data_IF_572601824596
#
_entry.id   IF_572601824596
#
_cell.length_a   1.000
_cell.length_b   1.000
_cell.length_c   1.000
_cell.angle_alpha   90.00
_cell.angle_beta   90.00
_cell.angle_gamma   90.00
#
_symmetry.space_group_name_H-M   'P 1'
#
loop_
_entity.id
_entity.type
_entity.pdbx_description
1 polymer ?
#
# COMPACT_ATOMS: atom_id res chain seq x y z
N UNK A 1 -9.46 25.22 -15.10
CA UNK A 1 -9.99 23.69 -13.75
C UNK A 1 -9.42 23.01 -14.75
N UNK A 2 -7.93 22.65 -14.47
CA UNK A 2 -7.51 21.50 -16.11
C UNK A 2 -5.88 21.04 -15.18
N UNK A 3 -6.23 19.80 -14.65
CA UNK A 3 -4.57 18.91 -14.34
C UNK A 3 -5.39 18.00 -12.96
N UNK A 4 -6.66 17.73 -13.27
CA UNK A 4 -6.71 16.70 -11.95
C UNK A 4 -6.56 14.95 -12.37
N UNK A 5 -5.10 15.17 -12.79
CA UNK A 5 -5.08 13.43 -13.20
C UNK A 5 -4.64 12.71 -12.25
N UNK A 6 -4.99 12.89 -10.73
CA UNK A 6 -4.65 12.00 -9.94
C UNK A 6 -6.36 11.10 -9.13
N UNK A 7 -7.33 11.69 -10.11
CA UNK A 7 -8.60 11.06 -9.83
C UNK A 7 -8.67 9.35 -9.47
N UNK A 8 -7.71 8.78 -10.03
CA UNK A 8 -7.87 6.97 -9.73
C UNK A 8 -7.18 6.92 -8.60
N UNK A 9 -6.23 7.66 -8.19
CA UNK A 9 -5.37 7.52 -6.77
C UNK A 9 -5.84 8.48 -6.04
N UNK A 10 -6.52 9.26 -6.16
CA UNK A 10 -7.68 10.48 -4.60
C UNK A 10 -8.93 9.57 -4.66
N UNK A 11 -9.58 8.95 -5.87
CA UNK A 11 -10.41 8.33 -5.66
C UNK A 11 -10.10 6.51 -5.01
N UNK A 12 -9.25 6.18 -5.22
CA UNK A 12 -8.69 4.95 -4.28
C UNK A 12 -8.61 5.45 -2.94
N UNK A 13 -8.00 5.98 -2.42
CA UNK A 13 -8.39 7.05 -1.05
C UNK A 13 -9.79 7.23 -0.54
N UNK A 14 -9.96 7.57 -1.20
CA UNK A 14 -11.79 8.32 -1.14
C UNK A 14 -12.75 7.12 -0.82
N UNK A 15 -12.71 5.84 -1.46
CA UNK A 15 -13.32 4.70 -1.25
C UNK A 15 -12.76 3.76 0.16
N UNK A 16 -11.32 3.99 0.22
CA UNK A 16 -10.94 3.37 1.22
C UNK A 16 -11.06 4.10 2.34
N UNK A 17 -11.53 5.65 2.74
CA UNK A 17 -12.18 6.31 3.61
C UNK A 17 -13.61 5.96 3.74
N UNK A 18 -14.20 5.86 3.03
CA UNK A 18 -15.71 5.30 2.85
C UNK A 18 -15.74 3.66 3.42
N UNK A 19 -15.02 2.84 3.08
CA UNK A 19 -14.72 1.33 4.25
C UNK A 19 -14.89 1.80 5.43
N UNK A 20 -13.45 2.46 5.90
CA UNK A 20 -12.98 2.79 7.43
C UNK A 20 -14.72 3.48 7.87
N UNK A 21 -15.32 4.64 7.32
CA UNK A 21 -16.11 4.40 7.97
C UNK A 21 -17.67 3.57 8.39
N UNK A 22 -17.28 2.94 6.95
CA UNK A 22 -18.67 1.38 7.06
C UNK A 22 -18.42 0.58 7.83
N UNK A 23 -17.19 0.16 8.34
CA UNK A 23 -16.48 -0.45 9.58
C UNK A 23 -17.00 0.23 11.11
N UNK A 24 -17.08 1.12 11.34
CA UNK A 24 -17.34 2.44 12.24
C UNK A 24 -18.67 1.96 12.71
N UNK A 25 -19.32 2.51 11.57
CA UNK A 25 -21.27 2.21 11.28
C UNK A 25 -20.97 0.97 11.58
N UNK A 26 -20.57 -0.08 10.71
CA UNK A 26 -20.74 -1.52 11.26
C UNK A 26 -20.97 -2.42 12.58
N UNK A 27 -19.80 -1.72 13.31
CA UNK A 27 -19.27 -1.97 14.68
C UNK A 27 -20.48 -1.51 16.11
N UNK A 28 -20.68 -0.24 15.67
CA UNK A 28 -22.13 -0.10 16.23
C UNK A 28 -23.28 -0.96 16.84
N UNK A 29 -23.32 -2.12 15.56
CA UNK A 29 -24.09 -3.02 15.89
C UNK A 29 -23.71 -4.49 16.41
N UNK A 30 -22.29 -4.25 16.82
CA UNK A 30 -21.50 -5.63 17.03
C UNK A 30 -21.61 -5.89 18.24
N UNK A 31 -21.46 -6.94 19.15
CA UNK A 31 -21.98 -7.42 20.60
C UNK A 31 -21.34 -7.74 21.47
N UNK A 32 -19.89 -7.59 20.85
CA UNK A 32 -18.57 -7.44 21.96
C UNK A 32 -18.28 -6.19 22.30
N UNK A 33 -18.06 -5.53 23.65
CA UNK A 33 -18.18 -3.75 23.68
C UNK A 33 -16.62 -4.02 23.41
N UNK A 34 -15.70 -4.58 23.93
CA UNK A 34 -14.06 -4.09 23.36
C UNK A 34 -13.74 -4.19 22.67
N UNK A 35 -14.32 -5.56 21.57
CA UNK A 35 -13.56 -5.70 20.31
C UNK A 35 -14.04 -4.47 19.86
N UNK A 36 -15.49 -3.85 19.60
CA UNK A 36 -16.62 -2.64 19.25
C UNK A 36 -15.04 -1.56 18.95
N UNK A 37 -14.98 -1.38 20.31
CA UNK A 37 -14.66 0.23 20.60
C UNK A 37 -13.29 0.18 20.21
N UNK A 38 -12.44 -0.54 20.15
CA UNK A 38 -11.08 -0.60 19.89
C UNK A 38 -10.94 -1.09 17.88
N UNK A 39 -12.18 -1.54 17.21
CA UNK A 39 -12.25 -1.91 15.87
C UNK A 39 -12.92 -0.41 15.45
N UNK A 40 -13.80 0.40 16.19
CA UNK A 40 -14.41 1.87 16.00
C UNK A 40 -12.95 2.90 15.87
N UNK A 41 -11.97 2.72 17.40
CA UNK A 41 -11.18 3.75 17.13
C UNK A 41 -10.26 3.49 16.21
N UNK A 42 -9.80 2.46 15.69
CA UNK A 42 -8.67 2.49 14.86
C UNK A 42 -8.82 2.51 13.33
N UNK A 43 -10.47 2.46 13.15
CA UNK A 43 -10.89 2.93 11.95
C UNK A 43 -11.25 4.31 11.47
N UNK A 44 -11.50 4.67 12.47
CA UNK A 44 -11.74 6.15 12.76
C UNK A 44 -10.64 6.99 12.57
N UNK A 45 -9.24 6.17 13.35
CA UNK A 45 -8.10 7.22 13.08
C UNK A 45 -6.95 6.82 11.20
N UNK A 46 -7.74 5.98 10.93
CA UNK A 46 -7.42 5.86 9.74
C UNK A 46 -7.81 6.14 8.43
N UNK A 47 -9.24 6.62 8.79
CA UNK A 47 -10.15 7.59 7.98
C UNK A 47 -9.71 8.48 8.03
N UNK A 48 -9.53 9.53 9.17
CA UNK A 48 -8.55 10.76 9.70
C UNK A 48 -7.74 11.01 8.81
N UNK A 49 -6.41 9.60 9.16
CA UNK A 49 -5.19 10.06 8.39
C UNK A 49 -5.28 10.30 6.91
N UNK A 50 -6.02 9.48 6.01
CA UNK A 50 -6.57 9.34 4.95
C UNK A 50 -6.81 10.77 4.96
N UNK A 51 -8.03 11.00 5.20
CA UNK A 51 -8.54 12.57 5.22
C UNK A 51 -8.00 13.58 5.29
N UNK A 52 -6.78 13.71 6.08
CA UNK A 52 -5.93 14.41 6.86
C UNK A 52 -4.68 14.49 5.74
N UNK A 53 -4.42 13.73 4.89
CA UNK A 53 -3.23 12.90 3.96
C UNK A 53 -3.72 13.39 2.90
N UNK A 54 -4.87 13.52 2.17
CA UNK A 54 -5.57 13.95 0.84
C UNK A 54 -5.40 15.65 0.93
N UNK A 55 -6.20 16.03 1.91
CA UNK A 55 -6.52 17.43 2.04
C UNK A 55 -5.78 18.13 2.19
N UNK A 56 -4.29 18.10 3.26
CA UNK A 56 -2.93 18.69 3.45
C UNK A 56 -2.18 18.64 1.80
N UNK A 57 -2.61 17.54 1.22
CA UNK A 57 -1.50 16.65 -0.11
C UNK A 57 0.06 16.28 0.82
N UNK A 58 -0.02 16.32 1.98
CA UNK A 58 1.35 16.18 3.03
C UNK A 58 1.39 14.17 2.59
N UNK A 59 2.34 13.74 2.21
CA UNK A 59 2.85 12.65 1.92
C UNK A 59 3.35 11.75 3.26
N UNK A 60 3.71 12.51 4.47
CA UNK A 60 4.04 11.84 5.33
C UNK A 60 2.96 11.33 6.62
N UNK A 61 1.63 12.01 5.99
CA UNK A 61 0.72 11.72 6.66
C UNK A 61 0.09 10.24 6.06
N UNK A 62 0.50 10.32 4.75
CA UNK A 62 0.13 9.16 3.97
C UNK A 62 0.74 7.99 4.08
N UNK A 63 1.92 8.37 4.59
CA UNK A 63 3.17 6.99 4.17
C UNK A 63 2.68 7.06 5.81
N UNK A 64 2.33 7.31 6.90
CA UNK A 64 1.83 6.69 7.74
C UNK A 64 0.68 5.63 8.20
N UNK A 65 -0.30 6.52 7.10
CA UNK A 65 -1.55 5.72 6.93
C UNK A 65 -0.92 3.85 6.39
N UNK A 66 -0.28 4.57 5.43
CA UNK A 66 0.36 3.03 4.36
C UNK A 66 0.74 2.24 5.51
N UNK A 67 1.83 2.42 6.59
CA UNK A 67 2.08 1.60 7.27
C UNK A 67 1.35 1.01 8.50
N UNK A 68 0.39 1.62 8.66
CA UNK A 68 -0.70 1.07 9.35
C UNK A 68 -1.24 0.21 8.68
N UNK A 69 -1.61 0.06 7.54
CA UNK A 69 -2.18 -0.78 7.01
C UNK A 69 -1.07 -2.05 6.63
N UNK A 70 0.54 -1.63 6.19
CA UNK A 70 0.74 -2.89 6.20
C UNK A 70 0.79 -3.41 7.59
N UNK A 71 1.07 -2.92 8.69
CA UNK A 71 0.46 -3.80 9.83
C UNK A 71 -0.59 -4.47 10.24
N UNK A 72 -1.54 -4.11 9.35
CA UNK A 72 -3.13 -4.65 9.37
C UNK A 72 -2.79 -6.06 8.22
N UNK A 73 -2.27 -5.57 6.97
CA UNK A 73 -1.59 -7.07 6.38
C UNK A 73 -1.18 -8.17 7.07
N UNK A 74 -0.16 -7.34 7.60
CA UNK A 74 0.73 -8.91 8.45
C UNK A 74 -0.28 -9.60 9.24
N UNK A 75 -0.89 -8.84 9.83
CA UNK A 75 -1.68 -9.70 10.80
C UNK A 75 -2.70 -10.56 10.17
N UNK A 76 -3.68 -10.25 9.05
CA UNK A 76 -4.20 -11.09 7.91
C UNK A 76 -2.93 -12.19 7.64
N UNK A 77 -1.78 -11.67 7.37
CA UNK A 77 -1.03 -12.96 6.65
C UNK A 77 -0.99 -13.78 7.58
N UNK A 78 -0.60 -13.53 8.77
CA UNK A 78 -0.33 -14.29 10.34
C UNK A 78 -1.70 -15.04 10.66
N UNK A 79 -3.05 -14.90 10.83
CA UNK A 79 -4.31 -15.55 10.71
C UNK A 79 -5.05 -16.77 9.55
N UNK A 80 -4.08 -16.27 8.49
CA UNK A 80 -4.49 -17.02 7.25
C UNK A 80 -3.82 -18.24 7.30
N UNK A 81 -2.36 -18.00 7.80
CA UNK A 81 -1.92 -19.22 7.94
C UNK A 81 -2.16 -19.88 9.18
N UNK A 82 -2.40 -19.43 10.23
CA UNK A 82 -3.18 -20.28 11.54
C UNK A 82 -4.44 -20.81 11.21
N UNK A 83 -5.21 -20.37 10.21
CA UNK A 83 -6.56 -20.91 9.63
C UNK A 83 -6.48 -21.87 8.56
N UNK A 84 -5.35 -21.53 7.28
CA UNK A 84 -4.95 -23.06 7.06
C UNK A 84 -4.60 -23.46 7.41
N UNK A 85 -3.74 -24.12 8.73
CA UNK A 85 -3.12 -25.29 9.47
C UNK A 85 -4.38 -25.98 10.47
N UNK A 86 -5.41 -24.89 10.83
CA UNK A 86 -6.76 -25.02 11.16
C UNK A 86 -7.88 -25.89 10.35
N UNK A 87 -7.82 -26.23 9.33
CA UNK A 87 -8.11 -26.90 8.04
C UNK A 87 -7.60 -28.34 8.35
N UNK A 88 -6.35 -28.37 8.41
CA UNK A 88 -5.73 -30.00 8.66
C UNK A 88 -6.45 -30.32 10.62
N UNK A 89 -6.70 -29.74 11.32
CA UNK A 89 -6.74 -29.84 12.37
C UNK A 89 -8.50 -30.38 12.95
N UNK A 90 -8.14 -31.56 13.54
CA UNK A 90 -9.11 -32.16 14.22
C UNK A 90 -10.17 -31.32 15.59
N UNK A 91 -10.48 -30.28 15.56
CA UNK A 91 -10.91 -29.65 16.33
C UNK A 91 -12.84 -29.34 15.98
N UNK A 92 -13.04 -28.47 17.40
CA UNK A 92 -14.52 -28.19 17.66
C UNK A 92 -15.57 -27.81 16.32
N UNK A 93 -14.92 -26.95 15.60
CA UNK A 93 -15.66 -26.54 14.28
C UNK A 93 -15.65 -27.32 13.24
N UNK A 94 -17.03 -26.89 12.75
CA UNK A 94 -16.82 -27.29 11.23
C UNK A 94 -16.24 -27.36 10.48
N UNK A 95 -16.45 -27.93 9.51
CA UNK A 95 -15.09 -27.74 7.73
C UNK A 95 -15.84 -26.73 6.99
N UNK A 96 -17.31 -26.86 7.09
CA UNK A 96 -17.89 -25.11 6.33
C UNK A 96 -17.52 -24.06 6.98
N UNK A 97 -17.40 -23.94 8.24
CA UNK A 97 -17.36 -22.89 8.85
C UNK A 97 -15.98 -22.23 8.92
N UNK A 98 -15.16 -23.57 8.60
CA UNK A 98 -13.34 -23.15 8.37
C UNK A 98 -13.15 -22.61 6.82
N UNK A 99 -13.97 -23.45 5.52
CA UNK A 99 -13.37 -22.76 4.60
C UNK A 99 -14.42 -21.37 4.51
N UNK A 100 -15.19 -21.17 5.01
CA UNK A 100 -15.90 -19.81 4.94
C UNK A 100 -15.13 -18.55 5.62
N UNK A 101 -14.60 -18.99 6.90
CA UNK A 101 -13.86 -18.23 7.14
C UNK A 101 -12.59 -18.08 6.62
N UNK A 102 -12.13 -18.80 6.04
CA UNK A 102 -10.61 -18.97 5.00
C UNK A 102 -11.08 -18.22 3.76
N UNK A 103 -12.19 -18.18 3.04
CA UNK A 103 -12.48 -17.41 1.97
C UNK A 103 -12.80 -15.45 2.66
N UNK A 104 -12.97 -15.38 3.44
CA UNK A 104 -13.26 -14.26 4.23
C UNK A 104 -11.96 -13.54 4.60
N UNK A 105 -11.29 -14.42 5.26
CA UNK A 105 -9.43 -13.70 5.46
C UNK A 105 -9.01 -13.21 4.15
N UNK A 106 -9.22 -14.32 3.08
CA UNK A 106 -8.21 -14.26 2.05
C UNK A 106 -9.32 -12.87 1.18
N UNK A 107 -10.09 -12.35 1.36
CA UNK A 107 -10.89 -11.60 0.42
C UNK A 107 -10.41 -10.23 1.52
N UNK A 108 -10.19 -10.39 2.76
CA UNK A 108 -9.65 -9.18 3.67
C UNK A 108 -8.23 -8.51 3.24
N UNK A 109 -7.34 -9.96 3.27
CA UNK A 109 -5.85 -9.77 2.39
C UNK A 109 -6.18 -9.24 1.34
N UNK A 110 -6.29 -9.54 0.35
CA UNK A 110 -6.17 -9.54 -1.33
C UNK A 110 -6.64 -7.61 -1.32
N UNK A 111 -7.80 -7.62 -0.81
CA UNK A 111 -8.54 -5.50 -0.45
C UNK A 111 -7.49 -5.06 -0.10
N UNK A 112 -7.07 -5.58 1.69
CA UNK A 112 -5.83 -5.02 2.20
C UNK A 112 -4.56 -4.83 1.25
N UNK A 113 -4.12 -5.52 0.64
CA UNK A 113 -3.04 -5.13 -0.56
C UNK A 113 -3.16 -4.54 -1.46
N UNK A 114 -4.73 -4.31 -2.27
CA UNK A 114 -4.80 -3.29 -2.94
C UNK A 114 -4.62 -1.80 -2.40
N UNK A 115 -5.56 -1.68 -1.29
CA UNK A 115 -5.68 -0.26 -0.70
C UNK A 115 -3.52 0.22 0.25
N UNK A 116 -3.00 -0.84 0.45
CA UNK A 116 -1.71 -0.65 0.80
C UNK A 116 -0.89 0.15 -0.61
N UNK A 117 -1.09 -0.86 -1.85
CA UNK A 117 -0.07 -0.20 -2.68
C UNK A 117 -1.34 1.19 -2.64
N UNK A 118 -2.57 1.33 -3.27
CA UNK A 118 -2.53 2.58 -3.68
C UNK A 118 -1.89 3.79 -2.69
N UNK A 119 -1.87 3.52 -1.23
CA UNK A 119 -1.79 4.74 -0.43
C UNK A 119 0.09 4.63 -0.13
N UNK A 120 0.38 3.71 -0.82
CA UNK A 120 2.32 3.81 -0.84
C UNK A 120 1.82 4.58 -1.94
N UNK A 121 1.41 4.40 -3.34
CA UNK A 121 1.38 5.12 -4.62
C UNK A 121 0.90 6.91 -4.31
N UNK A 122 -0.40 7.00 -3.62
CA UNK A 122 -0.09 8.25 -3.47
C UNK A 122 0.68 9.01 -2.52
N UNK A 123 1.69 8.44 -1.69
CA UNK A 123 2.88 9.20 -1.21
C UNK A 123 3.64 9.00 -1.69
N UNK A 124 3.93 8.15 -2.31
CA UNK A 124 5.21 8.55 -3.38
C UNK A 124 4.67 9.74 -4.53
N UNK A 125 3.52 9.99 -4.82
CA UNK A 125 3.23 10.58 -5.81
C UNK A 125 3.02 12.23 -5.27
N UNK A 126 2.85 12.24 -4.04
CA UNK A 126 2.68 13.31 -3.06
C UNK A 126 4.54 14.09 -2.78
N UNK A 127 4.87 13.13 -2.27
CA UNK A 127 6.63 13.24 -1.66
C UNK A 127 7.24 13.72 -3.06
N UNK A 128 7.12 13.29 -4.36
CA UNK A 128 7.47 13.99 -5.73
C UNK A 128 7.18 15.43 -6.30
N UNK A 129 6.05 15.74 -4.93
CA UNK A 129 5.91 17.06 -5.22
C UNK A 129 4.61 17.01 -6.22
N UNK A 130 4.11 16.31 -7.07
CA UNK A 130 3.09 15.94 -8.18
C UNK A 130 1.74 15.85 -7.71
N UNK A 131 0.94 16.43 -8.74
CA UNK A 131 -0.49 16.49 -9.09
C UNK A 131 -1.00 15.67 -10.68
N UNK A 132 -0.44 14.67 -10.22
CA UNK A 132 -0.52 13.49 -11.42
C UNK A 132 0.19 13.34 -12.89
N UNK A 133 0.19 14.10 -13.49
CA UNK A 133 0.99 15.06 -14.44
C UNK A 133 2.58 14.65 -14.75
N UNK A 134 3.06 15.56 -13.06
CA UNK A 134 4.24 15.25 -13.09
C UNK A 134 4.83 14.04 -12.48
N UNK A 135 4.08 13.40 -12.13
CA UNK A 135 4.75 12.03 -11.64
C UNK A 135 4.93 11.17 -13.14
N UNK A 136 4.15 11.40 -13.98
CA UNK A 136 4.56 10.54 -15.62
C UNK A 136 5.98 11.32 -15.81
N UNK A 137 6.20 12.34 -16.13
CA UNK A 137 7.37 13.09 -16.07
C UNK A 137 8.30 12.52 -15.09
N UNK A 138 8.00 12.80 -13.52
CA UNK A 138 8.78 12.06 -12.95
C UNK A 138 9.53 10.62 -13.09
N UNK A 139 8.76 9.77 -13.75
CA UNK A 139 8.89 8.36 -14.00
C UNK A 139 9.90 8.06 -15.53
N UNK A 140 9.90 8.81 -15.99
CA UNK A 140 10.39 9.23 -17.01
C UNK A 140 12.21 9.78 -16.72
N UNK A 141 11.80 11.07 -16.19
CA UNK A 141 13.09 11.50 -15.81
C UNK A 141 14.09 10.47 -15.05
N UNK A 142 13.39 9.84 -13.91
CA UNK A 142 13.76 8.81 -12.84
C UNK A 142 14.00 7.62 -13.89
N UNK A 143 13.59 7.23 -15.22
CA UNK A 143 13.78 6.20 -15.60
C UNK A 143 15.40 6.86 -16.72
N UNK A 144 14.77 7.94 -17.48
CA UNK A 144 16.10 8.60 -17.80
C UNK A 144 16.87 7.97 -17.16
N UNK A 145 17.27 9.10 -16.25
CA UNK A 145 18.45 9.27 -14.97
C UNK A 145 19.25 7.64 -14.98
N UNK A 146 18.19 6.26 -15.07
CA UNK A 146 18.65 5.15 -14.45
C UNK A 146 19.48 4.69 -15.78
N UNK A 147 18.95 4.89 -17.16
CA UNK A 147 19.50 4.95 -18.04
C UNK A 147 20.89 5.63 -18.09
N UNK A 148 21.10 7.06 -17.80
CA UNK A 148 22.27 7.82 -18.33
C UNK A 148 23.22 7.12 -17.25
N UNK A 149 23.04 6.84 -15.83
CA UNK A 149 23.65 6.01 -14.79
C UNK A 149 24.27 4.33 -15.45
N UNK A 150 23.87 3.98 -16.40
CA UNK A 150 24.09 2.81 -16.90
C UNK A 150 24.54 3.04 -17.83
N UNK A 151 24.63 4.15 -18.77
CA UNK A 151 25.72 4.37 -19.68
C UNK A 151 26.96 4.59 -19.26
N UNK A 152 26.80 5.51 -18.43
CA UNK A 152 28.53 6.20 -18.23
C UNK A 152 29.17 5.26 -17.25
N UNK A 153 28.39 4.27 -16.57
CA UNK A 153 29.05 3.05 -16.42
C UNK A 153 29.38 1.95 -17.30
N UNK A 154 29.04 2.15 -18.15
CA UNK A 154 29.42 1.81 -19.68
C UNK A 154 30.48 2.25 -20.35
N UNK A 155 30.66 3.56 -20.51
CA UNK A 155 31.58 4.61 -20.90
C UNK A 155 33.11 4.43 -19.75
N UNK A 156 32.76 4.35 -19.08
CA UNK A 156 34.08 4.63 -17.46
C UNK A 156 34.17 3.05 -17.72
N UNK A 157 34.07 2.52 -18.27
CA UNK A 157 34.55 0.54 -18.06
C UNK A 157 34.85 0.55 -19.66
N UNK A 158 35.01 1.48 -20.84
CA UNK A 158 35.11 1.79 -21.67
C UNK A 158 36.51 2.11 -22.11
N UNK A 159 36.84 2.96 -21.01
CA UNK A 159 37.95 3.94 -20.99
C UNK A 159 39.00 3.58 -20.22
N UNK A 160 38.49 2.44 -18.87
CA UNK A 160 39.39 1.41 -18.36
C UNK A 160 39.85 0.71 -19.18
N UNK A 161 39.32 -0.37 -20.30
CA UNK A 161 40.13 -1.16 -21.01
C UNK A 161 41.01 -0.77 -22.55
N UNK A 162 40.57 0.72 -22.89
CA UNK A 162 41.13 1.16 -23.68
C UNK A 162 42.62 1.90 -22.98
N UNK A 163 42.41 2.18 -21.76
CA UNK A 163 43.85 2.46 -21.07
C UNK A 163 44.35 1.22 -21.34
N UNK A 164 43.95 -0.02 -20.69
CA UNK A 164 44.35 -1.22 -20.73
C UNK A 164 45.14 -1.73 -22.12
N UNK A 165 44.80 -1.32 -23.17
CA UNK A 165 45.47 -1.84 -24.69
C UNK A 165 46.92 -1.06 -24.64
N UNK A 166 46.82 -0.22 -24.28
CA UNK A 166 47.69 1.66 -24.39
C UNK A 166 48.92 0.86 -24.12
N UNK A 167 49.36 0.52 -22.51
CA UNK A 167 50.54 0.06 -21.74
C UNK A 167 50.74 -1.43 -22.39
N UNK A 168 50.32 -1.78 -23.33
CA UNK A 168 50.81 -3.55 -24.19
C UNK A 168 51.17 -3.17 -25.06
N UNK A 169 51.64 -2.13 -25.96
CA UNK A 169 52.18 -1.69 -27.56
C UNK A 169 53.58 -1.03 -26.86
#
# INVERSE_FOLDING_TARGET
MDKCCCFPLAGGCIIGIMIHIAFCVSAIFSHGIEYRILLIITNAIMASLLILGLTLKNFVILCIAAISVAFILVNYLISFVLIFISLFVKDQHSLESKIFTTIIVFIMLFTTTVFFNIYLSTCKVFQAGGTGWEFKNYMEIESDKQLDKREQKKEEKKEESDAYGDYKA
#
